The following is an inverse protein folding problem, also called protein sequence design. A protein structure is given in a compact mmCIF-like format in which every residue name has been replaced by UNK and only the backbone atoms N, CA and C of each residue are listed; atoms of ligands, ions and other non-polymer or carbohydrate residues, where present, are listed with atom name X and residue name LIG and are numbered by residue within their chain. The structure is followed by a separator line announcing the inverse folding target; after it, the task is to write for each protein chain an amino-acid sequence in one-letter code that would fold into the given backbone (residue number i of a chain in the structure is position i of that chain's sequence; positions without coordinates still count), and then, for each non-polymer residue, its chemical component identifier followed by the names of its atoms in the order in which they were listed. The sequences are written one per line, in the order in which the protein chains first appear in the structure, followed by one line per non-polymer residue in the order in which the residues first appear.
data_IF_416145774646
#
_entry.id   IF_416145774646
#
_cell.length_a   1.000
_cell.length_b   1.000
_cell.length_c   1.000
_cell.angle_alpha   90.00
_cell.angle_beta   90.00
_cell.angle_gamma   90.00
#
_symmetry.space_group_name_H-M   'P 1'
#
loop_
_entity.id
_entity.type
_entity.pdbx_description
1 polymer ?
#
# COMPACT_ATOMS: atom_id res chain seq x y z
N UNK A 1 -5.32 -30.16 4.64
CA UNK A 1 -5.37 -28.64 4.26
C UNK A 1 -7.32 -28.67 3.35
N UNK A 2 -8.06 -28.09 3.94
CA UNK A 2 -9.56 -28.02 3.39
C UNK A 2 -9.49 -27.64 1.87
N UNK A 3 -10.35 -27.49 1.13
CA UNK A 3 -10.50 -27.06 -0.17
C UNK A 3 -11.03 -26.29 -0.13
N UNK A 4 -11.58 -25.36 0.51
CA UNK A 4 -11.97 -23.91 0.51
C UNK A 4 -10.74 -23.13 0.91
N UNK A 5 -9.53 -23.62 2.38
CA UNK A 5 -8.64 -23.01 2.69
C UNK A 5 -7.60 -22.78 1.79
N UNK A 6 -7.45 -23.97 0.71
CA UNK A 6 -6.66 -23.83 -0.53
C UNK A 6 -7.07 -23.18 -1.80
N UNK A 7 -8.56 -23.15 -1.87
CA UNK A 7 -9.04 -21.84 -2.43
C UNK A 7 -8.57 -20.25 -2.28
N UNK A 8 -8.96 -20.19 -0.74
CA UNK A 8 -8.63 -18.77 -0.52
C UNK A 8 -7.20 -18.42 -0.63
N UNK A 9 -6.10 -19.46 -0.36
CA UNK A 9 -4.54 -19.01 -0.38
C UNK A 9 -4.16 -19.14 -2.06
N UNK A 10 -4.81 -19.87 -3.00
CA UNK A 10 -4.65 -19.66 -4.50
C UNK A 10 -5.20 -18.48 -5.01
N UNK A 11 -6.92 -17.95 -4.66
CA UNK A 11 -7.22 -16.72 -5.24
C UNK A 11 -6.50 -15.57 -4.60
N UNK A 12 -5.95 -15.56 -3.48
CA UNK A 12 -5.15 -14.68 -2.82
C UNK A 12 -4.01 -14.20 -3.64
N UNK A 13 -3.60 -15.65 -3.78
CA UNK A 13 -2.18 -15.11 -4.74
C UNK A 13 -2.15 -15.37 -6.04
N UNK A 14 -3.68 -15.51 -7.11
CA UNK A 14 -4.04 -15.21 -8.48
C UNK A 14 -4.49 -13.72 -8.34
N UNK A 15 -5.14 -13.02 -7.24
CA UNK A 15 -5.24 -11.61 -6.98
C UNK A 15 -3.75 -10.37 -6.74
N UNK A 16 -2.58 -11.14 -6.14
CA UNK A 16 -1.32 -10.42 -5.83
C UNK A 16 -0.62 -10.65 -7.26
N UNK A 17 -0.83 -11.70 -7.75
CA UNK A 17 0.13 -11.56 -9.25
C UNK A 17 -0.33 -10.74 -9.77
N UNK A 18 -1.99 -10.42 -10.07
CA UNK A 18 -2.32 -9.57 -10.88
C UNK A 18 -2.65 -7.55 -11.15
N UNK A 19 -2.99 -7.71 -9.85
CA UNK A 19 -2.92 -6.60 -9.09
C UNK A 19 -1.60 -5.49 -8.29
N UNK A 20 -1.02 -6.74 -8.21
CA UNK A 20 0.67 -5.95 -7.61
C UNK A 20 1.48 -6.91 -7.59
N UNK A 21 2.32 -7.26 -9.04
CA UNK A 21 3.27 -7.81 -9.48
C UNK A 21 4.46 -7.56 -8.29
N UNK A 22 4.99 -6.60 -7.62
CA UNK A 22 5.80 -5.86 -7.35
C UNK A 22 5.67 -6.17 -5.96
N UNK A 23 4.87 -6.20 -4.94
CA UNK A 23 4.47 -7.32 -3.91
C UNK A 23 5.16 -8.92 -4.19
N UNK A 24 4.28 -8.86 -5.19
CA UNK A 24 4.22 -10.66 -5.64
C UNK A 24 5.57 -11.19 -5.89
N UNK A 25 6.47 -10.33 -6.66
CA UNK A 25 8.02 -10.77 -6.87
C UNK A 25 8.74 -10.32 -5.68
N UNK A 26 8.64 -9.43 -4.33
CA UNK A 26 9.42 -9.37 -3.44
C UNK A 26 8.98 -10.67 -2.47
N UNK A 27 7.44 -10.94 -2.86
CA UNK A 27 7.06 -12.15 -1.65
C UNK A 27 7.43 -12.84 -2.16
N UNK A 28 8.17 -13.41 -3.79
CA UNK A 28 8.18 -15.24 -4.24
C UNK A 28 10.16 -14.92 -3.55
N UNK A 29 10.43 -13.34 -3.40
CA UNK A 29 11.89 -13.66 -2.69
C UNK A 29 11.65 -14.28 -0.93
N UNK A 30 10.91 -14.19 -0.64
CA UNK A 30 10.49 -14.21 1.15
C UNK A 30 10.32 -15.70 0.90
N UNK A 31 10.93 -16.71 2.41
CA UNK A 31 11.00 -18.01 2.54
C UNK A 31 9.40 -18.61 2.26
N UNK A 32 9.65 -19.59 1.85
CA UNK A 32 8.56 -20.35 1.13
C UNK A 32 7.07 -20.89 1.80
N UNK A 33 7.59 -20.54 3.73
CA UNK A 33 6.36 -20.90 4.41
C UNK A 33 5.73 -19.55 4.88
N UNK A 34 6.08 -18.36 4.46
CA UNK A 34 5.49 -17.67 4.85
C UNK A 34 4.70 -16.85 3.51
N UNK A 35 5.01 -17.34 2.80
CA UNK A 35 4.54 -16.72 1.15
C UNK A 35 2.84 -16.69 0.99
N UNK A 36 2.29 -17.88 1.47
CA UNK A 36 0.95 -18.02 1.29
C UNK A 36 0.32 -16.89 2.34
N UNK A 37 0.84 -16.67 3.57
CA UNK A 37 0.26 -16.18 4.61
C UNK A 37 0.24 -14.37 4.19
N UNK A 38 1.75 -13.88 3.22
CA UNK A 38 1.95 -13.13 2.54
C UNK A 38 0.67 -12.94 1.41
N UNK A 39 -0.29 -13.39 0.84
CA UNK A 39 -0.32 -13.81 -0.07
C UNK A 39 -2.06 -13.23 0.55
N UNK A 40 -2.54 -14.35 1.37
CA UNK A 40 -3.62 -14.31 2.29
C UNK A 40 -3.95 -12.36 2.76
N UNK A 41 -3.08 -11.76 3.36
CA UNK A 41 -3.30 -10.58 3.64
C UNK A 41 -3.10 -9.90 2.82
N UNK A 42 -2.65 -10.23 1.58
CA UNK A 42 -2.48 -9.03 0.89
C UNK A 42 -4.19 -9.23 -0.27
N UNK A 43 -4.65 -10.47 -0.14
CA UNK A 43 -6.38 -10.97 -0.91
C UNK A 43 -6.97 -10.34 -0.08
N UNK A 44 -6.76 -9.99 1.49
CA UNK A 44 -8.09 -9.86 2.22
C UNK A 44 -8.03 -7.72 1.81
N UNK A 45 -6.84 -7.12 1.49
CA UNK A 45 -6.53 -5.90 1.50
C UNK A 45 -6.81 -5.43 0.47
N UNK A 46 -6.70 -6.04 -0.65
CA UNK A 46 -7.12 -5.72 -1.76
C UNK A 46 -8.32 -5.98 -2.42
N UNK A 47 -9.29 -7.08 -1.91
CA UNK A 47 -10.37 -7.11 -1.83
C UNK A 47 -11.22 -5.75 -1.24
N UNK A 48 -10.61 -5.27 -0.34
CA UNK A 48 -11.64 -4.01 0.06
C UNK A 48 -11.05 -3.08 -0.29
N UNK A 49 -9.57 -2.69 -1.29
CA UNK A 49 -9.75 -1.94 -2.37
C UNK A 49 -10.31 -1.75 -3.01
N UNK A 50 -10.72 -3.05 -3.66
CA UNK A 50 -11.95 -3.44 -5.24
C UNK A 50 -12.97 -2.42 -4.78
N UNK A 51 -13.52 -3.11 -3.51
CA UNK A 51 -14.61 -2.33 -3.30
C UNK A 51 -14.74 -1.10 -3.27
N UNK A 52 -13.99 0.19 -3.02
CA UNK A 52 -14.10 0.88 -2.94
C UNK A 52 -13.60 1.53 -4.38
N UNK A 53 -12.83 0.82 -5.06
CA UNK A 53 -12.33 1.68 -6.65
C UNK A 53 -12.02 0.54 -7.85
N UNK A 54 -12.67 -0.34 -7.41
CA UNK A 54 -12.50 -1.46 -8.46
C UNK A 54 -13.77 -1.09 -9.37
N UNK A 55 -13.42 -2.19 -10.73
CA UNK A 55 -15.15 -1.52 -11.67
C UNK A 55 -15.73 -1.90 -11.41
N UNK A 56 -16.04 -3.12 -10.22
CA UNK A 56 -17.22 -3.77 -10.11
C UNK A 56 -17.18 -2.96 -8.58
N UNK A 57 -17.62 -1.82 -8.05
CA UNK A 57 -17.77 -1.31 -6.69
C UNK A 57 -18.91 -0.28 -6.88
N UNK A 58 -19.66 -0.61 -5.77
CA UNK A 58 -21.02 -0.04 -5.69
C UNK A 58 -20.76 1.27 -6.01
N UNK A 59 -22.23 1.94 -6.43
CA UNK A 59 -22.18 3.23 -7.21
C UNK A 59 -21.71 4.34 -6.37
N UNK A 60 -22.80 3.99 -5.21
CA UNK A 60 -22.56 5.65 -4.09
C UNK A 60 -21.72 4.81 -2.95
N UNK A 61 -20.93 6.27 -2.15
CA UNK A 61 -20.44 5.99 -1.45
C UNK A 61 -21.11 5.45 0.19
N UNK A 62 -21.98 5.05 0.38
CA UNK A 62 -22.76 4.49 1.04
C UNK A 62 -22.74 3.11 0.64
N UNK A 63 -23.31 2.49 -0.48
CA UNK A 63 -23.00 1.42 -0.77
C UNK A 63 -21.57 0.62 -0.55
N UNK A 64 -20.70 1.40 -0.62
CA UNK A 64 -19.10 1.23 -0.81
C UNK A 64 -19.04 1.09 1.06
N UNK A 65 -19.18 1.89 1.65
CA UNK A 65 -19.36 1.86 3.34
C UNK A 65 -20.06 0.14 3.36
N UNK A 66 -21.07 0.26 3.48
CA UNK A 66 -22.27 -0.91 3.80
C UNK A 66 -21.19 -2.61 3.13
N UNK A 67 -20.71 -2.29 1.97
CA UNK A 67 -19.76 -3.26 1.29
C UNK A 67 -19.12 -3.95 2.11
N UNK A 68 -18.01 -2.62 2.77
CA UNK A 68 -16.67 -2.69 3.51
C UNK A 68 -17.13 -3.13 5.20
N UNK A 69 -18.70 -3.10 5.45
CA UNK A 69 -18.48 -3.38 6.32
C UNK A 69 -19.27 -4.66 6.56
N UNK A 70 -19.95 -4.87 5.64
CA UNK A 70 -19.99 -6.37 5.13
C UNK A 70 -19.13 -7.71 5.32
N UNK A 71 -17.70 -6.76 4.40
CA UNK A 71 -16.39 -7.20 4.44
C UNK A 71 -15.81 -7.80 5.51
N UNK A 72 -15.41 -6.28 6.61
CA UNK A 72 -15.38 -6.56 7.94
C UNK A 72 -15.66 -7.75 8.51
N UNK A 73 -17.54 -7.60 8.34
CA UNK A 73 -18.28 -8.57 9.39
C UNK A 73 -17.65 -10.21 9.16
N UNK A 74 -17.38 -10.41 7.68
CA UNK A 74 -16.97 -11.87 7.44
C UNK A 74 -15.55 -12.12 8.15
N UNK A 75 -14.55 -11.17 8.23
CA UNK A 75 -13.44 -11.20 8.76
C UNK A 75 -13.76 -11.83 10.52
N UNK A 76 -14.71 -11.39 11.55
CA UNK A 76 -15.50 -12.03 12.44
C UNK A 76 -15.73 -12.79 12.43
N UNK A 77 -16.15 -13.69 11.29
CA UNK A 77 -16.51 -14.62 11.07
C UNK A 77 -15.60 -15.93 10.76
N UNK A 78 -14.27 -15.26 10.50
CA UNK A 78 -13.36 -15.91 10.83
C UNK A 78 -13.56 -17.32 9.77
N UNK A 79 -13.02 -18.31 10.53
CA UNK A 79 -13.18 -19.76 9.86
C UNK A 79 -14.80 -20.04 9.37
N UNK A 80 -15.35 -19.51 10.02
CA UNK A 80 -17.20 -20.23 9.60
C UNK A 80 -17.28 -19.06 8.47
N UNK A 81 -16.55 -18.05 7.85
CA UNK A 81 -16.88 -17.07 6.84
C UNK A 81 -17.35 -17.88 5.52
N UNK A 82 -18.31 -17.38 4.73
CA UNK A 82 -18.20 -17.91 3.43
C UNK A 82 -17.16 -17.28 2.65
N UNK A 83 -16.58 -17.12 2.59
CA UNK A 83 -15.47 -15.99 2.24
C UNK A 83 -13.64 -17.03 2.09
N UNK A 84 -13.50 -17.80 1.11
CA UNK A 84 -12.24 -18.36 0.75
C UNK A 84 -10.79 -17.65 1.03
N UNK A 85 -11.37 -16.35 1.06
CA UNK A 85 -10.17 -15.46 1.40
C UNK A 85 -10.03 -15.30 2.93
N UNK A 86 -10.79 -14.88 3.94
CA UNK A 86 -11.05 -14.83 4.91
C UNK A 86 -10.84 -15.54 5.29
N UNK A 87 -10.84 -17.17 5.16
CA UNK A 87 -10.92 -18.35 5.73
C UNK A 87 -9.20 -18.44 5.50
N UNK A 88 -8.94 -18.50 4.59
CA UNK A 88 -6.73 -18.07 4.24
C UNK A 88 -6.54 -17.37 5.05
N UNK A 89 -6.64 -16.11 5.18
CA UNK A 89 -5.98 -15.27 6.20
C UNK A 89 -5.83 -15.44 8.32
N UNK A 90 -7.65 -16.11 8.08
CA UNK A 90 -7.63 -16.87 9.50
C UNK A 90 -6.55 -17.69 9.91
N UNK A 91 -7.27 -18.46 8.98
CA UNK A 91 -5.66 -19.71 9.14
C UNK A 91 -4.30 -19.44 9.53
N UNK A 92 -4.01 -18.26 8.29
CA UNK A 92 -2.89 -17.84 8.50
C UNK A 92 -2.48 -16.97 9.40
N UNK A 93 -3.48 -16.01 10.09
CA UNK A 93 -3.41 -15.43 11.36
C UNK A 93 -3.32 -16.66 12.40
N UNK A 94 -3.71 -17.90 12.51
CA UNK A 94 -3.56 -18.87 13.58
C UNK A 94 -2.17 -19.15 13.88
N UNK A 95 -1.76 -19.65 12.38
CA UNK A 95 -0.65 -20.89 12.10
C UNK A 95 0.89 -19.35 12.57
N UNK A 96 1.25 -17.78 12.40
CA UNK A 96 1.65 -17.08 12.59
C UNK A 96 1.22 -16.24 13.58
N UNK A 97 0.32 -16.10 14.38
CA UNK A 97 -0.04 -15.00 15.18
C UNK A 97 0.33 -13.53 14.77
N UNK A 98 -0.50 -13.58 13.70
CA UNK A 98 -0.41 -11.80 13.19
C UNK A 98 -1.92 -11.33 14.11
N UNK A 99 -1.86 -10.15 14.57
CA UNK A 99 -2.06 -9.18 14.91
C UNK A 99 -3.48 -8.20 14.17
N UNK A 100 -4.89 -9.18 14.18
CA UNK A 100 -5.59 -8.69 12.30
C UNK A 100 -5.97 -7.51 13.33
N UNK A 101 -6.34 -7.83 14.31
CA UNK A 101 -7.00 -6.17 15.01
C UNK A 101 -6.29 -5.15 14.26
N UNK A 102 -5.43 -4.86 13.80
CA UNK A 102 -4.63 -3.67 13.25
C UNK A 102 -5.98 -3.41 11.54
N UNK A 103 -6.35 -4.71 10.93
CA UNK A 103 -7.38 -4.26 9.98
C UNK A 103 -8.33 -3.38 10.15
N UNK A 104 -9.31 -3.24 11.59
CA UNK A 104 -9.89 -2.58 12.01
C UNK A 104 -9.61 -0.85 11.43
N UNK A 105 -8.20 -0.30 11.66
CA UNK A 105 -8.09 0.39 11.41
C UNK A 105 -7.68 0.88 9.99
N UNK A 106 -7.05 -0.20 9.13
CA UNK A 106 -7.34 -0.35 8.08
C UNK A 106 -8.52 0.41 7.36
N UNK A 107 -9.62 -0.80 7.68
CA UNK A 107 -10.77 -0.50 7.20
C UNK A 107 -11.45 0.79 7.59
N UNK A 108 -11.35 1.00 8.68
CA UNK A 108 -11.29 2.75 8.52
C UNK A 108 -11.01 3.55 7.48
N UNK A 109 -9.51 3.69 7.26
CA UNK A 109 -9.33 4.04 6.01
C UNK A 109 -9.79 4.34 5.28
N UNK A 110 -9.70 2.48 4.70
CA UNK A 110 -10.83 2.41 3.14
C UNK A 110 -12.63 2.84 3.48
N UNK A 111 -12.84 3.24 4.53
CA UNK A 111 -14.11 4.24 4.71
C UNK A 111 -14.27 5.45 4.20
N UNK A 112 -12.92 6.43 4.30
CA UNK A 112 -12.66 7.58 3.95
C UNK A 112 -12.93 7.86 2.51
N UNK A 113 -12.01 6.64 1.75
CA UNK A 113 -11.85 7.26 0.28
C UNK A 113 -13.12 6.06 -0.37
N UNK A 114 -14.16 6.21 0.12
CA UNK A 114 -15.79 5.55 -0.53
C UNK A 114 -16.24 7.26 -0.62
N UNK A 115 -15.49 8.43 -0.67
CA UNK A 115 -16.27 9.59 -0.75
C UNK A 115 -14.53 10.68 -1.13
N UNK A 116 -15.08 11.42 -1.79
CA UNK A 116 -14.03 12.84 -2.01
C UNK A 116 -13.49 12.96 -1.21
N UNK A 117 -11.79 13.14 -1.50
CA UNK A 117 -10.74 13.01 -0.02
C UNK A 117 -10.34 14.39 -0.49
N UNK A 118 -9.78 14.97 0.72
CA UNK A 118 -9.06 16.64 0.79
C UNK A 118 -8.52 16.54 2.14
N UNK A 119 -6.86 16.11 2.20
CA UNK A 119 -5.77 15.90 3.69
C UNK A 119 -6.05 17.34 3.72
N UNK A 120 -5.30 18.21 5.22
CA UNK A 120 -5.48 19.55 5.42
C UNK A 120 -4.22 19.68 5.62
N UNK A 121 -3.01 18.57 6.42
CA UNK A 121 -2.15 18.25 6.85
C UNK A 121 -1.09 17.16 6.53
N UNK A 122 0.16 17.88 6.61
CA UNK A 122 1.07 16.42 6.91
C UNK A 122 0.80 15.20 7.89
N UNK A 123 0.13 16.08 9.09
CA UNK A 123 -0.05 14.97 9.97
C UNK A 123 -1.47 14.60 10.18
N UNK A 124 -2.25 14.88 9.51
CA UNK A 124 -4.08 13.80 8.53
C UNK A 124 -3.52 13.04 7.70
N UNK A 125 -1.84 13.74 6.67
CA UNK A 125 -1.77 12.63 5.72
C UNK A 125 -1.07 11.27 6.45
N UNK A 126 -0.55 11.56 7.71
CA UNK A 126 0.61 10.52 8.68
C UNK A 126 -0.73 9.93 9.06
N UNK A 127 -1.72 10.40 9.54
CA UNK A 127 -2.79 9.10 10.86
C UNK A 127 -3.73 8.74 9.27
N UNK A 128 -3.92 8.99 8.33
CA UNK A 128 -4.65 8.15 6.95
C UNK A 128 -3.66 7.45 6.61
N UNK A 129 -2.03 7.41 6.29
CA UNK A 129 -1.37 6.42 5.88
C UNK A 129 -1.24 5.53 7.03
N UNK A 130 -0.64 5.63 8.27
CA UNK A 130 -0.96 4.60 9.31
C UNK A 130 -1.86 3.81 9.45
N UNK A 131 -3.27 4.10 9.27
CA UNK A 131 -4.61 3.58 9.22
C UNK A 131 -4.31 2.49 7.41
N UNK A 132 -4.10 3.35 6.45
CA UNK A 132 -4.40 2.59 5.31
C UNK A 132 -2.86 1.67 4.59
N UNK A 133 -2.08 1.86 5.37
CA UNK A 133 -0.80 0.90 5.33
C UNK A 133 0.10 0.58 6.26
N UNK A 134 -0.08 1.73 7.45
CA UNK A 134 0.98 1.34 8.83
C UNK A 134 0.29 0.30 9.33
N UNK A 135 -0.73 0.25 9.41
CA UNK A 135 -1.61 -1.04 10.37
C UNK A 135 -1.41 -2.31 9.44
N UNK A 136 -1.05 -2.33 8.10
CA UNK A 136 -0.66 -3.57 7.12
C UNK A 136 0.93 -3.75 7.34
N UNK A 137 1.68 -2.92 7.33
CA UNK A 137 3.08 -2.45 8.06
C UNK A 137 3.00 -3.40 9.34
N UNK A 138 2.53 -3.43 10.16
CA UNK A 138 2.45 -3.78 11.90
C UNK A 138 2.15 -5.45 11.68
N UNK A 139 1.35 -5.45 10.68
CA UNK A 139 0.80 -7.36 10.73
C UNK A 139 2.08 -7.84 10.06
N UNK A 140 2.72 -7.14 8.93
CA UNK A 140 3.89 -7.77 8.36
C UNK A 140 5.02 -7.84 9.19
N UNK A 141 5.15 -6.84 9.95
CA UNK A 141 6.50 -6.87 10.84
C UNK A 141 6.10 -8.86 12.13
N UNK A 142 5.31 -8.94 12.12
CA UNK A 142 4.94 -10.48 13.06
C UNK A 142 5.59 -11.02 11.86
N UNK A 143 4.84 -11.64 10.70
CA UNK A 143 4.96 -12.53 9.89
C UNK A 143 6.64 -12.70 9.52
N UNK A 144 6.91 -11.53 9.25
CA UNK A 144 8.53 -11.29 9.07
C UNK A 144 9.04 -11.96 9.74
N UNK A 145 9.18 -11.69 11.04
CA UNK A 145 9.90 -12.34 12.19
C UNK A 145 10.62 -11.27 12.95
N UNK A 146 10.40 -10.16 12.32
CA UNK A 146 10.67 -8.85 13.45
C UNK A 146 10.61 -8.44 14.51
N UNK A 147 11.67 -7.76 15.21
CA UNK A 147 11.49 -7.67 17.08
C UNK A 147 10.32 -6.80 17.13
N UNK A 148 9.91 -7.21 18.01
CA UNK A 148 8.17 -6.15 18.55
C UNK A 148 8.65 -4.91 18.46
N UNK A 149 10.10 -4.50 19.16
CA UNK A 149 10.36 -2.92 19.45
C UNK A 149 10.43 -2.11 17.60
N UNK A 150 10.31 -3.12 17.01
CA UNK A 150 10.33 -2.64 15.74
C UNK A 150 9.55 -2.54 15.06
N UNK A 151 8.25 -2.92 15.40
CA UNK A 151 6.81 -3.20 14.61
C UNK A 151 6.40 -1.88 14.57
N UNK A 152 6.25 -0.51 15.07
CA UNK A 152 6.21 0.43 14.70
C UNK A 152 7.19 0.99 13.54
N UNK A 153 8.34 0.82 13.73
CA UNK A 153 8.92 0.92 12.58
C UNK A 153 8.49 0.49 10.96
N UNK A 154 8.44 -0.75 10.96
CA UNK A 154 7.56 -1.35 9.74
C UNK A 154 6.32 -0.60 9.20
N UNK A 155 6.16 -0.27 10.45
CA UNK A 155 4.55 0.27 10.06
C UNK A 155 5.14 2.02 9.64
N UNK A 156 6.05 2.48 9.62
CA UNK A 156 6.42 3.58 8.91
C UNK A 156 7.09 3.52 7.82
N UNK A 157 7.03 2.26 7.71
CA UNK A 157 7.74 1.41 6.22
C UNK A 157 6.30 1.61 5.17
N UNK A 158 5.36 1.09 6.06
CA UNK A 158 4.10 1.27 5.35
C UNK A 158 3.79 2.59 4.79
N UNK A 159 4.14 3.61 5.64
CA UNK A 159 3.99 4.89 5.59
C UNK A 159 4.99 5.54 4.06
N UNK A 160 5.47 5.50 4.07
CA UNK A 160 7.23 5.49 2.89
C UNK A 160 6.28 4.82 1.88
N UNK A 161 5.87 3.35 1.71
CA UNK A 161 5.18 3.08 0.37
C UNK A 161 3.96 3.72 0.21
N UNK A 162 3.21 4.10 1.17
CA UNK A 162 1.76 4.67 0.75
C UNK A 162 1.69 6.41 0.25
N UNK A 163 2.50 6.56 0.77
CA UNK A 163 2.96 8.65 0.16
C UNK A 163 4.21 7.88 -1.18
N UNK A 164 4.75 7.17 -1.66
CA UNK A 164 5.16 6.92 -2.89
C UNK A 164 4.12 6.66 -3.95
N UNK A 165 3.04 5.83 -3.38
CA UNK A 165 1.66 5.64 -4.18
C UNK A 165 1.26 7.10 -4.64
N UNK A 166 1.02 7.76 -3.58
CA UNK A 166 0.23 9.25 -3.59
C UNK A 166 0.74 9.96 -4.53
N UNK A 167 2.25 9.91 -4.59
CA UNK A 167 3.34 10.79 -5.66
C UNK A 167 3.06 10.20 -6.76
N UNK A 168 2.54 9.08 -6.43
CA UNK A 168 2.86 8.31 -8.77
C UNK A 168 1.55 8.93 -9.29
N UNK A 169 0.44 8.37 -8.18
CA UNK A 169 -0.65 8.63 -8.67
C UNK A 169 -1.70 9.89 -8.80
N UNK A 170 -0.97 11.20 -8.48
CA UNK A 170 -1.47 12.27 -8.26
C UNK A 170 -2.57 12.51 -9.05
N UNK A 171 -2.48 12.13 -10.21
CA UNK A 171 -3.54 12.28 -11.36
C UNK A 171 -4.49 11.60 -11.48
N UNK A 172 -4.49 10.24 -11.30
CA UNK A 172 -5.20 9.11 -11.19
C UNK A 172 -6.31 9.38 -10.19
N UNK A 173 -5.81 9.69 -8.87
CA UNK A 173 -6.12 10.28 -7.84
C UNK A 173 -7.06 11.37 -7.96
N UNK A 174 -6.79 12.48 -8.44
CA UNK A 174 -7.43 13.59 -8.94
C UNK A 174 -8.78 13.21 -9.88
N UNK A 175 -8.55 11.97 -11.01
CA UNK A 175 -9.93 11.48 -11.54
C UNK A 175 -11.21 10.67 -10.46
N UNK A 176 -10.64 10.53 -9.73
CA UNK A 176 -11.54 9.73 -8.39
C UNK A 176 -11.81 11.24 -7.36
N UNK A 177 -11.50 12.18 -7.73
CA UNK A 177 -11.69 13.59 -6.95
C UNK A 177 -11.15 13.11 -5.51
N UNK A 178 -10.12 12.88 -5.76
CA UNK A 178 -8.76 12.80 -4.40
C UNK A 178 -7.72 13.41 -4.67
N UNK A 179 -7.47 14.48 -3.28
CA UNK A 179 -6.11 14.88 -2.96
C UNK A 179 -5.63 14.43 -1.89
N UNK A 180 -4.87 13.59 -1.79
CA UNK A 180 -3.65 13.58 -0.96
C UNK A 180 -2.75 14.16 -0.33
N UNK A 181 -2.57 15.15 -1.45
CA UNK A 181 -1.25 16.13 -1.19
C UNK A 181 -1.94 17.16 -0.32
N UNK A 182 -1.16 17.36 1.07
CA UNK A 182 -1.64 18.11 1.92
C UNK A 182 -2.04 19.74 1.45
N UNK A 183 -3.21 19.98 1.73
CA UNK A 183 -3.64 21.55 1.50
C UNK A 183 -2.19 22.62 2.28
N UNK A 184 -1.75 22.01 3.32
CA UNK A 184 -0.72 23.14 3.93
C UNK A 184 0.55 23.21 2.87
N UNK A 185 0.86 21.98 2.66
CA UNK A 185 1.89 22.08 1.38
C UNK A 185 1.27 22.53 -0.18
N UNK A 186 0.25 22.23 -0.78
CA UNK A 186 -0.26 23.17 -1.65
C UNK A 186 -0.09 24.24 -1.65
N UNK A 187 -0.48 25.01 -0.70
CA UNK A 187 -0.66 26.32 -0.70
C UNK A 187 0.71 26.62 -0.34
N UNK A 188 1.70 26.59 0.45
CA UNK A 188 3.08 26.87 0.56
C UNK A 188 3.35 27.29 -0.32
N UNK A 189 3.17 26.08 -1.75
CA UNK A 189 3.77 26.43 -3.36
C UNK A 189 3.03 26.76 -3.96
N UNK A 190 1.93 27.30 -3.73
CA UNK A 190 0.89 28.01 -4.29
C UNK A 190 0.41 27.09 -5.53
N UNK A 191 -0.07 25.59 -4.95
CA UNK A 191 -0.85 24.83 -6.00
C UNK A 191 -2.17 24.35 -5.88
N UNK A 192 -3.18 24.96 -6.75
CA UNK A 192 -4.95 24.73 -7.00
C UNK A 192 -4.90 23.16 -6.62
N UNK A 193 -6.20 22.90 -6.59
CA UNK A 193 -6.62 21.19 -7.22
C UNK A 193 -6.82 21.46 -8.93
N UNK A 194 -6.77 22.33 -9.72
CA UNK A 194 -6.85 22.76 -10.80
C UNK A 194 -5.37 22.40 -11.20
N UNK A 195 -4.40 22.99 -10.94
CA UNK A 195 -3.08 22.66 -11.00
C UNK A 195 -2.70 20.89 -11.27
N UNK A 196 -3.57 20.44 -10.01
CA UNK A 196 -3.43 19.08 -10.11
C UNK A 196 -3.90 17.97 -11.20
N UNK A 197 -4.49 18.26 -11.92
CA UNK A 197 -5.75 18.09 -13.33
C UNK A 197 -5.14 18.28 -14.55
N UNK A 198 -4.19 18.95 -14.55
CA UNK A 198 -3.48 19.39 -15.99
C UNK A 198 -2.57 18.20 -16.33
N UNK A 199 -2.44 18.63 -17.70
CA UNK A 199 -1.86 17.48 -18.34
C UNK A 199 -0.46 17.30 -18.57
N UNK A 200 0.23 18.48 -17.68
CA UNK A 200 1.64 18.32 -17.40
C UNK A 200 1.97 19.11 -15.97
N UNK A 201 3.07 18.85 -15.33
CA UNK A 201 2.80 19.22 -13.98
C UNK A 201 3.72 20.93 -14.43
N UNK A 202 3.00 22.17 -13.31
CA UNK A 202 3.52 23.29 -13.58
C UNK A 202 4.64 23.35 -12.43
N UNK A 203 5.87 24.12 -13.11
CA UNK A 203 6.52 24.15 -12.06
C UNK A 203 6.34 24.54 -10.69
N UNK A 204 5.28 24.86 -10.10
CA UNK A 204 5.11 24.80 -8.71
C UNK A 204 4.79 23.62 -8.34
N UNK A 205 3.87 22.90 -9.40
CA UNK A 205 3.41 21.05 -8.97
C UNK A 205 4.83 20.70 -8.30
N UNK A 206 5.77 20.50 -9.84
CA UNK A 206 6.80 20.38 -9.81
C UNK A 206 8.01 20.17 -8.47
N UNK A 207 7.58 21.39 -8.16
CA UNK A 207 8.27 22.19 -6.99
C UNK A 207 7.22 21.09 -5.21
N UNK A 208 6.39 21.12 -5.27
CA UNK A 208 5.71 20.49 -4.60
C UNK A 208 6.10 18.77 -4.62
N UNK A 209 5.97 18.20 -5.48
CA UNK A 209 6.52 16.89 -5.98
C UNK A 209 7.48 16.48 -5.25
N UNK A 210 8.54 17.28 -5.60
CA UNK A 210 10.02 17.41 -5.09
C UNK A 210 9.86 16.89 -3.17
N UNK A 211 9.29 18.48 -2.86
CA UNK A 211 9.32 18.40 -1.22
C UNK A 211 8.73 16.69 -0.86
N UNK A 212 7.29 16.50 -0.99
CA UNK A 212 7.12 14.95 -0.93
C UNK A 212 7.76 13.96 -1.35
N UNK A 213 8.56 13.46 -2.44
CA UNK A 213 9.52 12.65 -2.61
C UNK A 213 10.65 12.86 -1.76
N UNK A 214 11.17 13.82 -1.03
CA UNK A 214 12.30 14.26 -0.05
C UNK A 214 11.91 13.37 1.42
N UNK A 215 10.24 13.75 1.62
CA UNK A 215 9.68 13.14 2.75
C UNK A 215 9.41 11.37 2.95
N UNK A 216 9.15 10.84 2.04
CA UNK A 216 9.17 9.48 1.06
C UNK A 216 10.47 9.29 1.22
N UNK A 217 11.68 9.25 0.80
CA UNK A 217 13.15 9.20 1.18
C UNK A 217 13.63 9.30 2.61
N UNK A 218 12.81 10.51 3.23
CA UNK A 218 13.16 10.40 4.42
C UNK A 218 12.84 9.26 5.50
N UNK A 219 11.35 8.37 5.03
CA UNK A 219 10.32 7.93 5.85
C UNK A 219 11.14 6.05 5.21
N UNK A 220 11.70 6.38 3.94
CA UNK A 220 12.41 5.24 3.21
C UNK A 220 13.74 4.93 4.54
N UNK A 221 14.71 6.18 4.88
CA UNK A 221 15.70 5.59 5.42
C UNK A 221 15.61 5.79 6.95
N UNK A 222 14.76 5.79 7.63
CA UNK A 222 14.14 5.30 8.72
C UNK A 222 13.65 4.14 9.09
N UNK A 223 13.15 3.39 8.35
CA UNK A 223 12.91 2.24 8.18
C UNK A 223 14.00 1.32 8.09
N UNK A 224 15.23 1.48 7.90
CA UNK A 224 16.43 0.86 7.77
C UNK A 224 16.73 -0.15 8.76
N UNK A 225 16.63 0.72 10.02
CA UNK A 225 16.92 -0.37 11.17
C UNK A 225 16.08 -1.80 11.15
N UNK A 226 14.74 -1.51 11.01
CA UNK A 226 13.98 -2.16 11.41
C UNK A 226 14.34 -3.39 10.00
N UNK A 227 14.36 -3.08 9.16
CA UNK A 227 15.00 -4.05 7.88
C UNK A 227 16.16 -4.70 8.50
N UNK A 228 17.25 -4.02 9.17
CA UNK A 228 18.38 -4.41 9.41
C UNK A 228 18.09 -5.28 10.23
N UNK A 229 16.86 -4.84 11.66
CA UNK A 229 16.82 -6.39 12.38
C UNK A 229 15.87 -7.35 12.06
N UNK A 230 15.56 -7.82 11.51
CA UNK A 230 14.85 -8.54 10.27
C UNK A 230 16.03 -9.88 10.42
N UNK A 231 15.44 -11.10 10.37
CA UNK A 231 15.66 -12.38 9.92
C UNK A 231 16.53 -12.30 8.58
N UNK A 232 17.97 -12.93 8.56
CA UNK A 232 18.39 -12.53 7.78
C UNK A 232 17.62 -13.38 6.22
N UNK A 233 16.57 -14.55 6.31
CA UNK A 233 15.88 -15.23 5.58
C UNK A 233 14.53 -14.56 4.70
N UNK A 234 14.38 -13.18 5.57
CA UNK A 234 13.52 -12.32 4.92
C UNK A 234 13.70 -11.17 4.81
N UNK A 235 15.29 -10.61 4.96
CA UNK A 235 15.32 -9.57 4.09
C UNK A 235 16.16 -9.17 2.84
N UNK A 236 15.97 -10.77 2.07
CA UNK A 236 16.42 -9.72 0.43
C UNK A 236 14.64 -9.78 0.06
N UNK A 237 13.63 -9.97 -0.08
CA UNK A 237 12.27 -9.57 -0.37
C UNK A 237 12.16 -8.27 0.21
N UNK A 238 12.37 -8.10 1.94
CA UNK A 238 12.24 -6.97 2.22
C UNK A 238 12.96 -5.41 1.55
N UNK A 239 14.41 -5.67 1.23
CA UNK A 239 15.21 -4.95 0.39
C UNK A 239 14.77 -4.88 -1.17
N UNK A 240 14.17 -5.92 -1.33
CA UNK A 240 13.81 -6.01 -3.08
C UNK A 240 12.38 -5.19 -3.25
N UNK A 241 11.53 -5.06 -2.41
CA UNK A 241 10.30 -4.15 -2.25
C UNK A 241 11.00 -2.77 -1.96
N UNK A 242 11.32 -2.42 -0.95
CA UNK A 242 12.12 -0.96 -0.43
C UNK A 242 12.68 -0.74 -2.03
N UNK A 243 13.52 -1.08 -2.82
CA UNK A 243 14.73 -0.85 -3.70
C UNK A 243 13.46 -0.50 -4.85
N UNK A 244 12.40 -1.84 -5.15
CA UNK A 244 11.48 -0.69 -6.60
C UNK A 244 10.64 0.06 -5.77
N UNK A 245 10.06 0.66 -4.80
CA UNK A 245 9.82 1.82 -4.66
C UNK A 245 10.64 3.19 -4.68
N UNK A 246 11.95 3.13 -4.21
CA UNK A 246 13.07 3.50 -4.44
C UNK A 246 13.12 4.31 -5.98
N UNK A 247 13.23 3.20 -6.82
CA UNK A 247 13.33 3.25 -8.27
C UNK A 247 12.38 3.82 -8.53
N UNK A 248 11.09 3.62 -8.28
CA UNK A 248 9.74 4.87 -8.47
C UNK A 248 9.79 6.24 -8.43
N UNK A 249 10.36 6.31 -7.02
CA UNK A 249 10.72 8.12 -6.57
C UNK A 249 12.37 8.21 -7.75
N UNK A 250 12.77 7.63 -7.65
CA UNK A 250 14.08 7.80 -9.35
C UNK A 250 13.51 7.91 -10.18
N UNK A 251 12.49 7.32 -11.07
CA UNK A 251 12.05 7.90 -12.21
C UNK A 251 11.24 9.53 -11.97
N UNK A 252 10.36 9.47 -10.94
CA UNK A 252 9.99 10.63 -10.74
C UNK A 252 10.74 12.27 -10.48
N UNK A 253 11.81 11.49 -10.05
CA UNK A 253 12.81 12.78 -10.28
C UNK A 253 13.43 12.75 -11.39
N UNK A 254 13.80 11.67 -12.13
CA UNK A 254 14.38 11.75 -14.05
C UNK A 254 13.31 12.06 -15.25
N UNK A 255 12.35 12.47 -14.59
CA UNK A 255 10.83 12.95 -14.79
C UNK A 255 11.25 14.47 -14.72
N UNK A 256 12.01 15.05 -13.96
CA UNK A 256 11.58 16.42 -13.52
C UNK A 256 10.83 16.85 -12.44
N UNK A 257 10.18 15.77 -11.85
CA UNK A 257 8.81 15.64 -10.96
C UNK A 257 7.48 15.95 -11.69
N UNK A 258 7.60 15.53 -13.25
CA UNK A 258 6.10 15.28 -13.81
C UNK A 258 5.03 14.48 -13.85
N UNK A 259 4.70 14.44 -12.60
CA UNK A 259 3.52 12.95 -12.54
C UNK A 259 2.36 13.27 -13.13
N UNK A 260 1.94 14.54 -13.47
CA UNK A 260 0.60 14.30 -14.46
C UNK A 260 0.75 14.14 -16.04
N UNK A 261 2.03 14.25 -16.66
CA UNK A 261 2.48 13.65 -17.97
C UNK A 261 2.12 12.20 -18.35
N UNK A 262 1.72 11.55 -19.22
CA UNK A 262 1.55 10.68 -20.03
C UNK A 262 2.53 9.87 -19.96
N UNK A 263 3.23 10.29 -19.98
CA UNK A 263 4.97 9.08 -20.74
C UNK A 263 5.42 8.72 -19.00
N UNK A 264 5.05 9.51 -18.31
CA UNK A 264 5.60 8.97 -16.38
C UNK A 264 4.64 8.75 -16.18
N UNK A 265 3.69 7.14 -16.61
CA UNK A 265 3.08 6.24 -15.59
C UNK A 265 4.04 5.28 -15.11
N UNK A 266 4.72 5.60 -13.85
CA UNK A 266 5.61 5.24 -13.19
C UNK A 266 5.05 3.35 -12.54
N UNK A 267 4.47 2.45 -13.74
CA UNK A 267 4.44 1.04 -13.33
C UNK A 267 5.69 0.62 -13.03
N UNK A 268 6.09 0.59 -11.76
CA UNK A 268 7.15 -0.63 -11.40
C UNK A 268 7.81 -1.89 -12.26
N UNK A 269 6.58 -2.12 -13.02
CA UNK A 269 6.88 -3.49 -13.96
C UNK A 269 7.59 -2.66 -14.88
N UNK A 270 7.20 -1.63 -15.51
CA UNK A 270 8.35 -1.04 -16.95
C UNK A 270 9.47 -0.73 -16.88
N UNK A 271 10.02 -1.25 -15.49
CA UNK A 271 11.57 -0.96 -15.40
C UNK A 271 12.33 -2.39 -15.38
N UNK A 272 13.05 -2.07 -16.90
CA UNK A 272 14.16 -3.87 -17.38
C UNK A 272 15.35 -3.36 -15.77
N UNK A 273 15.57 -4.55 -15.29
CA UNK A 273 16.86 -4.79 -14.85
C UNK A 273 16.15 -4.38 -13.54
N UNK A 274 15.14 -3.84 -12.97
CA UNK A 274 14.58 -3.42 -11.65
C UNK A 274 14.54 -4.67 -10.55
N UNK A 275 14.85 -5.71 -10.92
CA UNK A 275 15.21 -7.03 -9.73
C UNK A 275 16.42 -7.54 -9.26
N UNK A 276 16.94 -7.32 -10.71
CA UNK A 276 18.50 -7.44 -10.55
C UNK A 276 19.36 -6.57 -9.69
N UNK A 277 19.78 -5.05 -10.22
CA UNK A 277 20.10 -4.03 -9.08
C UNK A 277 19.29 -3.36 -8.36
N UNK A 278 18.39 -4.24 -7.41
CA UNK A 278 17.14 -4.04 -6.29
C UNK A 278 18.58 -4.75 -5.45
N UNK A 279 19.28 -5.60 -5.65
CA UNK A 279 19.98 -6.38 -4.60
C UNK A 279 21.29 -5.96 -4.81
N UNK A 280 22.21 -5.27 -5.51
CA UNK A 280 22.89 -4.45 -5.39
C UNK A 280 23.14 -3.17 -3.69
#
# INVERSE_FOLDING_TARGET
MDAALREGYETSRRMQRRHDPTYYFATRRLPAEIRPATHALYGYVRTADQIVDGPRRPATPDGRRAALDAWEAELEAGETSCQPIVRALTDAAARHRLPLGELRTYMRSMRIDCAPVRIASWDDLVAYMDGSAGSVGRIMASLLGVPARHHSDLGRLGLAFQLANFIRDVREDATLDRVYLPAEDRDRFGVTEQDLRAEHATPAVRALVAHEVERARGLFAGARPAIASAPASVRPGMKLATGLYSRMLDRVEATGFDVLGRETGVRVWHIPGAALEALR
#
